data_IF_519316103071
#
_entry.id   IF_519316103071
#
_cell.length_a   1.000
_cell.length_b   1.000
_cell.length_c   1.000
_cell.angle_alpha   90.00
_cell.angle_beta   90.00
_cell.angle_gamma   90.00
#
_symmetry.space_group_name_H-M   'P 1'
#
loop_
_entity.id
_entity.type
_entity.pdbx_description
1 polymer ?
#
# COMPACT_ATOMS: atom_id res chain seq x y z
N UNK A 1 -9.99 -69.24 26.16
CA UNK A 1 -10.96 -69.07 25.50
C UNK A 1 -11.83 -69.01 26.23
N UNK A 2 -12.13 -68.25 26.79
CA UNK A 2 -13.22 -67.80 27.55
C UNK A 2 -14.35 -66.86 26.62
N UNK A 3 -15.09 -67.32 26.28
CA UNK A 3 -16.17 -67.24 25.63
C UNK A 3 -16.93 -66.15 26.03
N UNK A 4 -16.94 -64.77 26.21
CA UNK A 4 -16.92 -63.24 27.01
C UNK A 4 -18.73 -63.79 26.82
N UNK A 5 -19.69 -63.91 27.60
CA UNK A 5 -21.01 -64.06 28.03
C UNK A 5 -21.62 -63.35 27.60
N UNK A 6 -22.73 -63.40 26.38
CA UNK A 6 -23.65 -62.96 26.07
C UNK A 6 -23.71 -61.19 25.51
N UNK A 7 -23.13 -61.46 24.49
CA UNK A 7 -22.98 -60.40 23.48
C UNK A 7 -24.66 -60.19 23.09
N UNK A 8 -25.37 -59.31 24.14
CA UNK A 8 -26.33 -59.60 23.68
C UNK A 8 -27.04 -58.98 22.63
N UNK A 9 -28.25 -59.40 21.68
CA UNK A 9 -28.10 -58.80 20.28
C UNK A 9 -28.93 -57.36 20.38
N UNK A 10 -27.80 -56.66 19.13
CA UNK A 10 -28.50 -55.55 19.26
C UNK A 10 -29.31 -54.95 19.67
N UNK A 11 -30.48 -55.46 18.95
CA UNK A 11 -32.14 -55.01 19.54
C UNK A 11 -32.46 -55.16 20.81
N UNK A 12 -31.91 -56.31 21.62
CA UNK A 12 -32.34 -56.74 23.10
C UNK A 12 -31.21 -55.57 23.97
N UNK A 13 -30.32 -55.01 23.28
CA UNK A 13 -29.20 -53.96 24.01
C UNK A 13 -29.66 -52.70 24.44
N UNK A 14 -30.27 -52.39 23.29
CA UNK A 14 -31.20 -51.24 22.30
C UNK A 14 -32.33 -50.80 23.60
N UNK A 15 -33.34 -52.21 23.87
CA UNK A 15 -34.67 -52.29 24.31
C UNK A 15 -34.47 -52.22 25.78
N UNK A 16 -33.43 -52.94 26.30
CA UNK A 16 -32.79 -52.18 27.72
C UNK A 16 -32.70 -50.85 28.17
N UNK A 17 -31.65 -50.35 27.23
CA UNK A 17 -31.70 -49.07 27.34
C UNK A 17 -32.89 -47.79 27.16
N UNK A 18 -33.73 -48.48 26.36
CA UNK A 18 -35.30 -47.88 26.15
C UNK A 18 -35.94 -47.90 27.11
N UNK A 19 -36.16 -49.44 28.36
CA UNK A 19 -36.80 -49.21 29.39
C UNK A 19 -36.04 -48.39 30.54
N UNK A 20 -35.13 -47.95 30.37
CA UNK A 20 -34.12 -47.43 31.55
C UNK A 20 -34.60 -45.89 31.40
N UNK A 21 -34.17 -45.66 30.19
CA UNK A 21 -34.87 -44.22 30.02
C UNK A 21 -36.39 -43.42 30.10
N UNK A 22 -36.98 -44.43 29.98
CA UNK A 22 -38.42 -44.38 30.40
C UNK A 22 -38.38 -45.03 31.65
N UNK A 23 -38.23 -45.49 32.01
CA UNK A 23 -38.48 -46.57 33.64
C UNK A 23 -38.82 -44.88 34.66
N UNK A 24 -38.29 -43.84 34.58
CA UNK A 24 -38.50 -42.40 35.65
C UNK A 24 -39.91 -42.05 35.35
N UNK A 25 -39.99 -41.91 34.33
CA UNK A 25 -41.71 -41.29 33.79
C UNK A 25 -42.55 -42.62 34.34
N UNK A 26 -42.31 -43.71 33.67
CA UNK A 26 -43.88 -44.49 33.88
C UNK A 26 -43.86 -44.75 35.55
N UNK A 27 -42.90 -44.17 36.12
CA UNK A 27 -43.30 -44.63 37.84
C UNK A 27 -44.33 -43.81 38.45
N UNK A 28 -44.72 -42.52 37.35
CA UNK A 28 -45.58 -41.29 37.44
C UNK A 28 -46.79 -41.24 36.08
N UNK A 29 -46.45 -41.49 35.25
CA UNK A 29 -47.14 -41.53 33.82
C UNK A 29 -47.29 -43.08 33.35
N UNK A 30 -47.72 -43.16 31.89
CA UNK A 30 -48.79 -44.29 31.97
C UNK A 30 -48.15 -44.68 30.11
N UNK A 31 -47.73 -45.32 29.89
CA UNK A 31 -47.50 -46.46 28.53
C UNK A 31 -48.12 -45.69 27.24
N UNK A 32 -49.30 -45.52 27.78
CA UNK A 32 -50.26 -45.18 26.74
C UNK A 32 -49.84 -43.59 26.30
N UNK A 33 -49.51 -42.62 27.31
CA UNK A 33 -49.18 -41.02 27.21
C UNK A 33 -48.05 -41.41 26.02
N UNK A 34 -47.06 -42.59 26.65
CA UNK A 34 -45.63 -42.06 25.51
C UNK A 34 -46.22 -42.32 24.45
N UNK A 35 -46.93 -44.23 24.07
CA UNK A 35 -47.12 -44.36 22.90
C UNK A 35 -48.12 -42.80 22.03
N UNK A 36 -49.05 -42.29 22.62
CA UNK A 36 -49.53 -40.82 21.93
C UNK A 36 -48.85 -40.22 21.36
N UNK A 37 -47.58 -39.74 22.27
CA UNK A 37 -47.02 -38.79 21.88
C UNK A 37 -45.64 -39.12 20.83
N UNK A 38 -45.73 -40.32 20.73
CA UNK A 38 -44.74 -41.06 20.27
C UNK A 38 -45.91 -41.11 18.60
N UNK A 39 -46.98 -40.67 18.18
CA UNK A 39 -48.14 -40.91 17.65
C UNK A 39 -47.98 -42.98 16.72
N UNK A 40 -47.74 -43.82 18.08
CA UNK A 40 -47.45 -44.73 18.18
C UNK A 40 -48.60 -45.66 18.61
N UNK A 41 -49.06 -46.82 18.15
CA UNK A 41 -49.92 -47.85 19.30
C UNK A 41 -49.00 -48.70 20.36
N UNK A 42 -49.95 -48.66 21.53
CA UNK A 42 -49.24 -48.39 22.68
C UNK A 42 -49.04 -50.36 22.58
N UNK A 43 -49.52 -51.12 21.70
CA UNK A 43 -48.87 -52.16 21.10
C UNK A 43 -47.62 -52.02 20.26
N UNK A 44 -47.34 -51.33 19.99
CA UNK A 44 -46.19 -50.78 18.99
C UNK A 44 -45.13 -50.15 20.29
N UNK A 45 -45.17 -49.58 21.04
CA UNK A 45 -44.32 -48.98 22.11
C UNK A 45 -44.05 -50.39 22.92
N UNK A 46 -44.93 -51.41 23.25
CA UNK A 46 -44.62 -52.30 23.77
C UNK A 46 -43.22 -54.01 23.44
N UNK A 47 -43.72 -53.49 22.13
CA UNK A 47 -42.55 -54.03 20.74
C UNK A 47 -41.58 -53.62 21.33
N UNK A 48 -41.40 -52.24 21.14
CA UNK A 48 -40.05 -51.38 20.89
C UNK A 48 -39.10 -52.14 22.36
N UNK A 49 -40.15 -51.89 23.81
CA UNK A 49 -39.27 -51.75 24.84
C UNK A 49 -39.37 -53.38 25.26
N UNK A 50 -39.81 -54.73 24.30
CA UNK A 50 -39.16 -55.81 24.54
C UNK A 50 -38.12 -56.03 23.60
N UNK A 51 -37.85 -55.08 22.40
CA UNK A 51 -36.70 -55.47 21.78
C UNK A 51 -37.72 -56.03 20.45
N UNK A 52 -38.44 -56.98 20.30
CA UNK A 52 -39.15 -57.69 18.97
C UNK A 52 -38.75 -56.37 17.61
N UNK A 53 -39.24 -55.57 18.27
CA UNK A 53 -39.02 -54.46 16.83
C UNK A 53 -38.22 -53.28 17.16
N UNK A 54 -37.53 -52.37 16.43
CA UNK A 54 -36.31 -51.20 16.90
C UNK A 54 -37.14 -49.94 16.13
N UNK A 55 -37.64 -48.81 17.05
CA UNK A 55 -38.09 -47.57 17.20
C UNK A 55 -37.19 -47.11 15.65
N UNK A 56 -38.40 -46.17 15.06
CA UNK A 56 -37.90 -45.68 14.13
C UNK A 56 -36.86 -44.23 14.86
N UNK A 57 -35.91 -43.53 14.07
CA UNK A 57 -35.32 -42.14 14.73
C UNK A 57 -36.02 -41.00 14.98
N UNK A 58 -37.11 -40.83 14.12
CA UNK A 58 -37.99 -39.91 14.51
C UNK A 58 -38.61 -40.48 15.92
N UNK A 59 -39.26 -41.03 16.15
CA UNK A 59 -39.91 -41.64 17.37
C UNK A 59 -38.72 -41.41 18.53
N UNK A 60 -38.01 -42.17 18.21
CA UNK A 60 -36.55 -41.45 19.56
C UNK A 60 -36.74 -39.77 19.60
N UNK A 61 -36.79 -39.22 18.53
CA UNK A 61 -35.99 -38.14 19.05
C UNK A 61 -37.98 -37.00 19.42
N UNK A 62 -38.97 -37.36 18.99
CA UNK A 62 -39.77 -37.27 20.05
C UNK A 62 -39.98 -38.06 21.36
N UNK A 63 -39.60 -38.78 21.33
CA UNK A 63 -39.37 -39.30 22.71
C UNK A 63 -38.53 -38.76 24.06
N UNK A 64 -37.36 -37.65 23.38
CA UNK A 64 -36.69 -37.08 23.83
C UNK A 64 -37.25 -35.50 24.03
N UNK A 65 -38.16 -35.46 23.15
CA UNK A 65 -39.12 -33.94 23.66
C UNK A 65 -39.85 -34.16 24.54
N UNK A 66 -40.79 -35.00 24.19
CA UNK A 66 -41.67 -35.56 25.06
C UNK A 66 -41.54 -35.63 26.46
N UNK A 67 -40.18 -36.57 26.87
CA UNK A 67 -39.80 -36.72 28.07
C UNK A 67 -39.39 -35.08 28.66
N UNK A 68 -38.63 -34.58 28.24
CA UNK A 68 -37.91 -33.20 28.12
C UNK A 68 -39.40 -32.26 28.73
N UNK A 69 -40.30 -32.01 27.70
CA UNK A 69 -42.11 -31.55 28.18
C UNK A 69 -42.57 -31.74 29.57
N UNK A 70 -42.45 -33.13 29.90
CA UNK A 70 -42.86 -34.06 31.13
C UNK A 70 -42.34 -33.77 32.23
N UNK A 71 -40.99 -32.90 32.18
CA UNK A 71 -40.32 -32.43 33.46
C UNK A 71 -38.75 -33.52 33.54
N UNK A 72 -38.84 -34.59 32.78
CA UNK A 72 -38.15 -35.93 32.85
C UNK A 72 -37.14 -35.47 31.50
N UNK A 73 -36.44 -35.24 31.70
CA UNK A 73 -35.26 -34.73 29.91
C UNK A 73 -34.52 -36.24 30.11
N UNK A 74 -34.17 -36.90 28.86
CA UNK A 74 -33.21 -37.39 28.71
C UNK A 74 -31.98 -36.40 28.77
N UNK A 75 -30.88 -37.41 29.63
CA UNK A 75 -29.47 -36.69 29.55
C UNK A 75 -28.93 -37.08 27.69
N UNK A 76 -27.99 -36.09 27.46
CA UNK A 76 -27.87 -35.95 26.14
C UNK A 76 -26.56 -37.30 25.93
N UNK A 77 -25.85 -37.65 26.94
CA UNK A 77 -25.14 -38.78 26.62
C UNK A 77 -26.44 -40.22 26.84
N UNK A 78 -27.31 -40.35 27.73
CA UNK A 78 -28.09 -41.02 26.84
C UNK A 78 -28.82 -41.40 25.97
N UNK A 79 -29.43 -40.37 25.85
CA UNK A 79 -29.81 -40.21 24.16
C UNK A 79 -28.62 -40.63 23.30
N UNK A 80 -27.50 -40.10 23.33
CA UNK A 80 -26.71 -40.45 22.08
C UNK A 80 -26.07 -42.13 22.33
N UNK A 81 -26.12 -42.16 23.33
CA UNK A 81 -26.24 -44.24 23.50
C UNK A 81 -27.56 -44.83 22.80
N UNK A 82 -28.16 -44.21 23.36
CA UNK A 82 -29.93 -44.91 22.40
C UNK A 82 -29.73 -44.74 21.05
N UNK A 83 -29.78 -43.67 20.46
CA UNK A 83 -29.02 -43.21 18.77
C UNK A 83 -28.23 -44.55 18.19
N UNK A 84 -27.07 -44.37 19.18
CA UNK A 84 -26.20 -45.36 18.28
C UNK A 84 -26.79 -46.67 18.67
N UNK A 85 -27.47 -47.07 19.98
CA UNK A 85 -27.40 -48.66 19.63
C UNK A 85 -28.86 -48.64 18.54
N UNK A 86 -29.98 -47.87 18.61
CA UNK A 86 -31.24 -47.89 17.85
C UNK A 86 -30.33 -47.89 16.39
N UNK A 87 -29.15 -47.19 15.77
CA UNK A 87 -28.63 -47.59 14.89
C UNK A 87 -27.57 -49.23 14.42
N UNK A 88 -27.31 -48.85 15.81
CA UNK A 88 -26.70 -50.65 15.11
C UNK A 88 -27.86 -51.88 15.53
N UNK A 89 -29.29 -51.40 16.20
CA UNK A 89 -30.09 -52.82 16.11
C UNK A 89 -31.30 -52.52 14.31
N UNK A 90 -30.87 -51.50 13.92
CA UNK A 90 -31.53 -51.15 12.15
C UNK A 90 -30.66 -51.97 11.47
N UNK A 91 -28.88 -51.15 11.43
CA UNK A 91 -28.12 -51.98 10.77
C UNK A 91 -28.17 -53.74 10.91
N UNK A 92 -28.60 -54.61 12.16
CA UNK A 92 -28.45 -55.45 12.31
C UNK A 92 -29.84 -56.06 11.65
N UNK A 93 -31.07 -55.17 11.69
CA UNK A 93 -32.13 -56.03 11.36
C UNK A 93 -32.11 -55.73 9.27
N UNK A 94 -32.47 -57.31 9.03
CA UNK A 94 -32.72 -57.64 7.40
C UNK A 94 -34.29 -57.07 7.10
N UNK A 95 -35.07 -55.92 8.00
CA UNK A 95 -36.18 -55.91 7.50
C UNK A 95 -36.04 -54.52 6.39
N UNK A 96 -36.94 -54.89 4.73
CA UNK A 96 -36.91 -53.60 4.18
C UNK A 96 -37.49 -52.59 4.20
N UNK A 97 -38.81 -52.73 5.56
CA UNK A 97 -38.80 -51.35 5.51
C UNK A 97 -38.54 -50.51 6.66
N UNK A 98 -37.09 -50.61 7.58
CA UNK A 98 -36.05 -50.54 8.38
C UNK A 98 -34.78 -50.02 7.28
N UNK A 99 -35.05 -50.43 6.09
CA UNK A 99 -33.47 -49.88 5.53
C UNK A 99 -34.11 -48.91 4.38
N UNK A 100 -35.42 -48.77 4.15
CA UNK A 100 -36.00 -47.44 3.52
C UNK A 100 -36.12 -46.25 4.00
N UNK A 101 -36.58 -46.68 5.70
CA UNK A 101 -36.56 -45.35 6.57
C UNK A 101 -35.42 -44.79 6.66
N UNK A 102 -34.65 -45.76 7.01
CA UNK A 102 -32.56 -45.28 7.10
C UNK A 102 -32.73 -44.50 5.53
N UNK A 103 -32.64 -45.31 4.50
CA UNK A 103 -32.30 -44.39 2.87
C UNK A 103 -33.07 -43.16 3.11
N UNK A 104 -34.07 -42.95 3.18
CA UNK A 104 -34.75 -41.69 3.34
C UNK A 104 -34.19 -40.57 4.49
N UNK A 105 -34.00 -41.08 5.45
CA UNK A 105 -33.50 -40.07 6.29
C UNK A 105 -31.78 -39.46 5.83
N UNK A 106 -31.17 -40.46 5.26
CA UNK A 106 -29.29 -40.61 4.64
C UNK A 106 -30.04 -39.62 3.01
N UNK A 107 -31.06 -39.48 2.55
CA UNK A 107 -31.69 -38.41 1.20
C UNK A 107 -31.62 -37.41 1.58
N UNK A 108 -32.36 -37.37 3.03
CA UNK A 108 -32.44 -36.11 3.88
C UNK A 108 -31.70 -35.22 3.96
N UNK A 109 -30.76 -35.95 4.92
CA UNK A 109 -29.59 -35.20 5.27
C UNK A 109 -28.29 -34.85 4.24
N UNK A 110 -28.37 -35.77 3.13
CA UNK A 110 -27.46 -35.43 2.48
C UNK A 110 -28.17 -33.98 1.08
N UNK A 111 -29.14 -34.14 1.35
CA UNK A 111 -30.06 -32.84 0.87
C UNK A 111 -29.59 -31.57 1.41
N UNK A 112 -29.78 -31.78 2.41
CA UNK A 112 -29.09 -30.78 3.55
C UNK A 112 -27.79 -30.23 3.53
N UNK A 113 -27.15 -31.17 3.22
CA UNK A 113 -25.87 -31.12 3.65
C UNK A 113 -25.20 -30.40 2.16
N UNK A 114 -26.16 -30.85 0.83
CA UNK A 114 -25.90 -30.32 -0.42
C UNK A 114 -26.64 -28.89 -0.41
N UNK A 115 -27.61 -28.40 0.42
CA UNK A 115 -28.04 -27.06 0.08
C UNK A 115 -27.17 -26.54 0.89
N UNK A 116 -26.46 -26.68 2.10
CA UNK A 116 -25.56 -25.80 2.76
C UNK A 116 -24.29 -25.75 2.15
N UNK A 117 -23.94 -26.79 1.23
CA UNK A 117 -22.60 -26.16 1.16
C UNK A 117 -22.67 -25.74 -0.56
N UNK A 118 -24.13 -25.61 -0.82
CA UNK A 118 -24.04 -24.77 -2.26
C UNK A 118 -24.51 -23.06 -1.59
N UNK A 119 -24.69 -22.78 -0.49
CA UNK A 119 -25.11 -21.79 0.20
C UNK A 119 -23.89 -21.14 0.62
N UNK A 120 -22.76 -22.10 0.95
CA UNK A 120 -21.59 -21.54 1.01
C UNK A 120 -20.92 -21.48 0.16
N UNK A 121 -20.66 -22.02 -0.90
CA UNK A 121 -20.44 -21.73 -2.43
C UNK A 121 -20.68 -20.44 -2.92
N UNK A 122 -22.00 -20.09 -3.08
CA UNK A 122 -22.75 -19.03 -3.27
C UNK A 122 -22.11 -17.79 -2.44
N UNK A 123 -21.86 -17.80 -1.16
CA UNK A 123 -21.39 -17.12 -0.63
C UNK A 123 -20.15 -16.63 -0.46
N UNK A 124 -19.32 -17.13 -1.11
CA UNK A 124 -18.25 -17.38 -1.61
C UNK A 124 -17.93 -16.75 -3.03
N UNK A 125 -18.36 -17.02 -3.82
CA UNK A 125 -18.48 -16.21 -4.68
C UNK A 125 -18.82 -15.29 -5.07
N UNK A 126 -20.65 -14.40 -4.34
CA UNK A 126 -20.77 -13.12 -4.31
C UNK A 126 -19.28 -12.38 -3.34
N UNK A 127 -18.33 -12.62 -2.15
CA UNK A 127 -17.25 -12.14 -1.51
C UNK A 127 -16.10 -12.04 -2.86
N UNK A 128 -15.63 -13.49 -3.61
CA UNK A 128 -14.61 -13.01 -4.78
C UNK A 128 -15.61 -11.77 -6.11
N UNK A 129 -16.52 -11.84 -5.83
CA UNK A 129 -16.58 -10.64 -7.00
C UNK A 129 -16.91 -9.58 -6.10
N UNK A 130 -17.03 -9.15 -5.24
CA UNK A 130 -16.47 -7.77 -3.88
C UNK A 130 -15.49 -7.57 -4.25
N UNK A 131 -14.46 -8.76 -4.08
CA UNK A 131 -13.46 -8.60 -3.81
C UNK A 131 -12.63 -7.56 -5.35
N UNK A 132 -13.20 -8.79 -6.40
CA UNK A 132 -12.67 -8.21 -7.92
C UNK A 132 -13.15 -6.81 -8.70
N UNK A 133 -14.26 -6.56 -8.06
CA UNK A 133 -14.62 -5.12 -8.27
C UNK A 133 -13.78 -3.84 -7.04
N UNK A 134 -13.75 -4.62 -5.78
CA UNK A 134 -12.54 -3.27 -5.20
C UNK A 134 -11.33 -3.46 -5.70
N UNK A 135 -10.56 -4.74 -6.35
CA UNK A 135 -9.19 -4.42 -6.93
C UNK A 135 -9.47 -3.84 -8.49
N UNK A 136 -11.16 -3.56 -9.05
CA UNK A 136 -10.45 -3.25 -10.46
C UNK A 136 -11.16 -1.43 -10.40
N UNK A 137 -11.36 -1.37 -8.87
CA UNK A 137 -11.66 0.15 -9.13
C UNK A 137 -10.61 0.54 -8.63
N UNK A 138 -9.47 0.10 -7.76
CA UNK A 138 -8.35 0.77 -6.60
C UNK A 138 -7.14 0.52 -8.62
N UNK A 139 -7.45 -0.46 -9.58
CA UNK A 139 -6.24 -0.16 -9.98
C UNK A 139 -6.65 0.94 -11.68
N UNK A 140 -7.59 1.25 -11.56
CA UNK A 140 -8.28 2.45 -12.24
C UNK A 140 -8.24 3.49 -11.69
N UNK A 141 -7.92 3.76 -10.59
CA UNK A 141 -7.57 4.68 -9.49
C UNK A 141 -6.11 5.00 -9.70
N UNK A 142 -5.29 4.18 -9.90
CA UNK A 142 -4.22 3.49 -9.52
C UNK A 142 -3.48 4.42 -11.40
N UNK A 143 -4.34 3.85 -12.12
CA UNK A 143 -3.85 4.27 -13.45
C UNK A 143 -3.98 6.04 -13.76
N UNK A 144 -5.35 6.29 -13.04
CA UNK A 144 -5.22 7.60 -13.19
C UNK A 144 -4.55 8.56 -12.78
N UNK A 145 -4.02 8.42 -11.85
CA UNK A 145 -2.96 8.72 -10.92
C UNK A 145 -1.72 8.83 -11.95
N UNK A 146 -1.43 7.81 -11.97
CA UNK A 146 0.34 7.46 -13.12
C UNK A 146 -0.15 8.13 -14.38
N UNK A 147 -1.24 8.54 -15.09
CA UNK A 147 -1.25 9.56 -16.37
C UNK A 147 -1.45 10.78 -15.85
N UNK A 148 -1.77 11.32 -14.27
CA UNK A 148 -1.57 12.37 -13.81
C UNK A 148 -0.20 12.69 -13.46
N UNK A 149 0.27 11.63 -12.97
CA UNK A 149 1.89 12.00 -13.04
C UNK A 149 2.66 12.03 -13.93
N UNK A 150 2.16 11.58 -15.10
CA UNK A 150 3.11 11.58 -16.32
C UNK A 150 2.98 12.58 -17.09
N UNK A 151 1.36 13.54 -16.83
CA UNK A 151 1.41 14.61 -17.40
C UNK A 151 1.82 15.35 -16.96
N UNK A 152 2.10 16.12 -15.68
CA UNK A 152 3.08 16.64 -14.34
C UNK A 152 4.60 15.95 -15.19
N UNK A 153 5.23 14.94 -15.35
CA UNK A 153 6.58 14.73 -15.81
C UNK A 153 6.66 15.40 -17.22
N UNK A 154 5.42 15.11 -18.40
CA UNK A 154 5.90 15.94 -19.07
C UNK A 154 5.85 17.53 -19.26
N UNK A 155 5.62 18.08 -18.33
CA UNK A 155 5.30 19.77 -18.01
C UNK A 155 6.75 20.01 -17.77
N UNK A 156 6.84 19.51 -16.44
CA UNK A 156 8.35 19.71 -16.07
C UNK A 156 9.51 19.25 -16.85
N UNK A 157 9.42 18.42 -17.86
CA UNK A 157 10.78 18.55 -19.40
C UNK A 157 10.39 19.69 -20.36
N UNK A 158 9.18 20.33 -20.31
CA UNK A 158 9.10 21.10 -21.07
C UNK A 158 9.73 22.42 -20.73
N UNK A 159 9.45 22.79 -19.21
CA UNK A 159 10.09 23.45 -18.72
C UNK A 159 11.26 23.47 -18.54
N UNK A 160 11.68 22.57 -18.36
CA UNK A 160 13.27 22.19 -18.58
C UNK A 160 14.10 22.67 -19.21
N UNK A 161 13.50 22.19 -20.75
CA UNK A 161 13.95 22.84 -21.70
C UNK A 161 13.76 24.38 -22.11
N UNK A 162 12.94 24.56 -21.73
CA UNK A 162 12.43 26.73 -21.73
C UNK A 162 14.02 27.22 -20.82
N UNK A 163 13.96 26.63 -19.72
CA UNK A 163 15.13 27.04 -19.03
C UNK A 163 16.58 26.48 -19.67
N UNK A 164 16.75 25.87 -20.36
CA UNK A 164 18.02 25.19 -20.89
C UNK A 164 18.37 26.43 -21.67
N UNK A 165 17.00 26.31 -22.74
CA UNK A 165 17.38 27.58 -24.37
C UNK A 165 17.56 28.97 -23.52
N UNK A 166 16.43 29.26 -22.09
CA UNK A 166 17.08 30.38 -21.50
C UNK A 166 18.90 31.04 -21.00
N UNK A 167 19.30 29.39 -20.20
CA UNK A 167 20.52 29.91 -20.33
C UNK A 167 21.28 29.68 -21.27
N UNK A 168 20.87 29.16 -22.53
CA UNK A 168 21.79 29.34 -24.16
C UNK A 168 21.98 30.85 -24.67
N UNK A 169 20.64 31.62 -23.96
CA UNK A 169 20.61 32.92 -24.84
C UNK A 169 21.75 33.74 -23.82
N UNK A 170 21.83 33.64 -22.68
CA UNK A 170 22.52 34.57 -21.53
C UNK A 170 23.68 34.15 -21.46
N UNK A 171 24.04 33.05 -22.07
CA UNK A 171 25.52 32.51 -22.21
C UNK A 171 26.44 33.29 -23.44
N UNK A 172 25.16 32.93 -24.86
CA UNK A 172 25.14 33.77 -25.74
C UNK A 172 25.76 35.48 -25.80
N UNK A 173 24.93 36.22 -24.86
CA UNK A 173 24.92 37.08 -24.42
C UNK A 173 26.00 37.45 -23.73
N UNK A 174 26.40 36.88 -22.78
CA UNK A 174 27.72 37.25 -22.08
C UNK A 174 28.81 37.09 -23.16
N UNK A 175 29.05 36.14 -23.73
CA UNK A 175 29.73 35.94 -24.78
C UNK A 175 29.76 37.50 -26.06
N UNK A 176 28.33 37.80 -26.54
CA UNK A 176 28.22 38.95 -27.20
C UNK A 176 29.18 40.26 -26.21
N UNK A 177 28.44 40.61 -24.75
CA UNK A 177 29.13 41.27 -24.18
C UNK A 177 30.93 41.17 -23.72
N UNK A 178 31.05 40.39 -24.01
CA UNK A 178 33.05 39.91 -23.46
C UNK A 178 33.46 40.47 -24.93
N UNK A 179 33.00 40.04 -25.86
CA UNK A 179 33.88 40.73 -27.76
C UNK A 179 33.39 42.38 -27.48
N UNK A 180 32.34 42.53 -27.03
CA UNK A 180 32.34 44.22 -27.30
C UNK A 180 32.87 44.82 -26.65
N UNK A 181 33.51 44.23 -24.73
CA UNK A 181 33.95 44.81 -24.50
C UNK A 181 35.74 44.64 -24.64
N UNK A 182 35.79 43.52 -25.08
CA UNK A 182 37.09 43.31 -25.23
C UNK A 182 37.60 44.43 -26.82
N UNK A 183 36.32 44.85 -28.04
CA UNK A 183 36.13 45.30 -28.82
C UNK A 183 36.99 47.21 -28.13
N UNK A 184 35.92 47.51 -27.03
CA UNK A 184 36.38 48.96 -26.72
C UNK A 184 37.47 48.60 -25.88
N UNK A 185 38.19 48.21 -25.09
CA UNK A 185 39.78 47.94 -24.67
C UNK A 185 40.61 48.24 -25.66
N UNK A 186 40.68 47.91 -26.64
CA UNK A 186 41.37 48.10 -27.88
C UNK A 186 41.39 49.29 -28.22
N UNK A 187 39.98 49.86 -28.30
CA UNK A 187 39.75 51.11 -29.40
C UNK A 187 40.76 51.91 -28.10
N UNK A 188 39.81 51.88 -26.43
CA UNK A 188 40.83 52.93 -25.83
C UNK A 188 42.37 52.81 -25.75
N UNK A 189 43.20 51.67 -26.35
CA UNK A 189 44.01 51.18 -25.88
C UNK A 189 44.76 51.95 -27.45
N UNK A 190 44.29 52.02 -28.44
CA UNK A 190 44.62 52.81 -29.94
C UNK A 190 44.68 54.27 -29.62
N UNK A 191 43.72 54.45 -28.75
CA UNK A 191 43.30 56.07 -28.73
C UNK A 191 44.17 57.13 -27.84
N UNK A 192 44.67 55.95 -26.59
CA UNK A 192 45.74 56.53 -25.86
C UNK A 192 47.34 56.57 -26.92
N UNK A 193 47.18 55.73 -27.43
CA UNK A 193 48.78 55.32 -28.41
C UNK A 193 49.09 56.57 -29.77
N UNK A 194 47.72 57.16 -30.22
CA UNK A 194 47.03 57.95 -30.94
C UNK A 194 47.47 59.11 -29.59
N UNK A 195 47.29 59.16 -29.13
CA UNK A 195 47.02 60.43 -28.19
C UNK A 195 48.75 60.97 -27.41
N UNK A 196 48.96 59.55 -27.12
CA UNK A 196 50.79 59.58 -26.96
C UNK A 196 51.92 60.29 -28.04
N UNK A 197 51.30 60.04 -29.02
CA UNK A 197 52.11 60.70 -30.54
C UNK A 197 51.92 62.02 -30.87
N UNK A 198 50.76 62.20 -30.61
CA UNK A 198 49.97 64.23 -30.52
C UNK A 198 50.88 64.61 -29.67
N UNK A 199 51.07 63.90 -28.15
CA UNK A 199 51.64 64.94 -27.26
C UNK A 199 53.57 64.90 -27.36
N UNK A 200 53.72 64.03 -28.10
CA UNK A 200 55.27 63.75 -28.52
C UNK A 200 55.71 64.87 -29.44
N UNK A 201 54.62 64.58 -31.02
CA UNK A 201 54.93 65.70 -31.93
C UNK A 201 54.49 67.34 -31.22
N UNK A 202 53.76 67.47 -30.59
CA UNK A 202 53.10 69.16 -30.20
C UNK A 202 54.37 69.66 -28.69
N UNK A 203 54.97 68.59 -28.31
CA UNK A 203 56.61 68.70 -27.54
C UNK A 203 57.79 69.09 -28.40
N UNK A 204 57.44 68.76 -29.60
CA UNK A 204 58.99 68.62 -30.81
C UNK A 204 58.37 69.69 -31.31
N UNK A 205 56.85 70.32 -31.28
CA UNK A 205 57.19 72.10 -31.93
C UNK A 205 57.27 72.68 -31.15
N UNK A 206 56.93 72.34 -29.70
CA UNK A 206 57.02 73.77 -28.81
C UNK A 206 58.93 73.92 -28.95
N UNK A 207 59.61 72.73 -28.60
CA UNK A 207 61.09 72.63 -28.73
C UNK A 207 61.86 73.62 -29.92
N UNK A 208 61.19 73.21 -31.04
CA UNK A 208 61.47 73.85 -32.10
C UNK A 208 60.93 74.86 -32.64
N UNK A 209 59.93 75.62 -31.91
CA UNK A 209 59.95 77.26 -31.31
C UNK A 209 60.41 77.75 -30.49
N UNK A 210 60.98 77.23 -29.82
CA UNK A 210 61.63 77.99 -28.55
C UNK A 210 63.03 78.10 -28.94
N UNK A 211 63.64 76.78 -30.32
CA UNK A 211 64.74 77.11 -30.66
C UNK A 211 64.97 78.27 -32.01
N UNK A 212 63.76 78.02 -32.49
CA UNK A 212 64.15 79.65 -33.47
C UNK A 212 63.50 80.80 -33.17
N UNK A 213 62.80 81.05 -31.65
CA UNK A 213 62.61 82.41 -31.39
C UNK A 213 64.09 83.05 -30.06
N UNK A 214 64.93 82.17 -30.63
CA UNK A 214 66.48 82.35 -30.09
C UNK A 214 67.51 83.34 -30.89
N UNK A 215 66.58 83.75 -31.70
CA UNK A 215 67.17 84.91 -32.73
C UNK A 215 66.68 86.36 -32.84
N UNK A 216 65.45 86.58 -32.03
CA UNK A 216 64.95 87.65 -32.60
C UNK A 216 64.58 88.43 -31.44
N UNK A 217 65.47 88.88 -30.12
CA UNK A 217 65.09 90.51 -29.59
C UNK A 217 64.68 91.50 -30.65
N UNK A 218 63.18 92.35 -30.19
CA UNK A 218 63.36 93.18 -29.50
C UNK A 218 61.73 93.56 -29.99
N UNK A 219 61.25 94.51 -28.74
CA UNK A 219 60.45 95.41 -28.69
C UNK A 219 58.53 95.23 -28.26
N UNK A 220 58.66 95.26 -26.89
CA UNK A 220 57.45 95.75 -26.35
C UNK A 220 56.00 96.61 -26.82
N UNK A 221 55.11 95.94 -25.90
CA UNK A 221 53.82 97.13 -25.72
C UNK A 221 52.85 96.27 -25.29
N UNK A 222 52.01 96.34 -23.78
CA UNK A 222 51.07 95.68 -23.04
C UNK A 222 49.75 96.75 -23.53
N UNK A 223 48.10 96.74 -23.18
CA UNK A 223 48.01 95.87 -21.56
C UNK A 223 46.88 95.39 -21.35
N UNK A 224 46.24 95.02 -20.63
CA UNK A 224 45.05 95.02 -20.18
C UNK A 224 43.89 93.55 -20.57
N UNK A 225 43.08 93.14 -20.16
CA UNK A 225 42.48 93.14 -18.82
C UNK A 225 41.49 92.46 -18.67
N UNK A 226 40.99 92.44 -16.93
CA UNK A 226 40.70 91.66 -15.93
C UNK A 226 39.23 91.27 -16.87
N UNK A 227 38.03 90.11 -16.82
CA UNK A 227 37.54 90.22 -16.36
C UNK A 227 36.72 88.68 -15.67
N UNK A 228 36.07 88.73 -14.25
CA UNK A 228 35.38 88.08 -13.25
C UNK A 228 34.26 87.63 -13.75
N UNK A 229 33.35 86.78 -13.60
CA UNK A 229 32.32 86.59 -13.81
C UNK A 229 31.93 84.94 -13.12
N UNK A 230 31.82 84.21 -12.07
CA UNK A 230 30.26 84.70 -11.65
C UNK A 230 29.81 83.51 -12.07
N UNK A 231 29.08 82.36 -11.44
CA UNK A 231 28.32 81.59 -11.38
C UNK A 231 27.12 81.52 -11.68
N UNK A 232 26.61 80.69 -12.17
CA UNK A 232 24.66 80.41 -12.57
C UNK A 232 24.35 79.00 -12.49
N UNK A 233 23.72 78.21 -11.12
CA UNK A 233 22.98 77.46 -10.74
C UNK A 233 21.62 77.66 -11.89
N UNK A 234 21.44 76.41 -12.34
CA UNK A 234 20.09 75.94 -13.25
C UNK A 234 19.92 75.17 -12.52
N UNK A 235 18.73 74.41 -11.87
CA UNK A 235 17.73 74.69 -11.64
C UNK A 235 16.65 75.25 -12.77
N UNK A 236 15.30 74.03 -12.75
CA UNK A 236 14.45 73.35 -13.96
C UNK A 236 15.18 72.38 -14.77
N UNK A 237 14.14 71.44 -14.41
CA UNK A 237 12.55 71.36 -14.38
C UNK A 237 11.64 70.34 -15.44
N UNK A 238 11.09 69.28 -14.46
CA UNK A 238 10.42 68.68 -15.24
C UNK A 238 10.55 67.73 -16.61
N UNK A 239 10.47 66.45 -16.45
CA UNK A 239 9.32 65.81 -17.28
C UNK A 239 9.03 64.37 -16.19
N UNK A 240 8.36 64.35 -15.17
CA UNK A 240 7.33 63.49 -14.58
C UNK A 240 6.52 63.01 -15.51
N UNK A 241 6.78 61.72 -16.65
CA UNK A 241 6.28 60.53 -17.25
C UNK A 241 5.49 59.73 -15.46
N UNK A 242 4.48 60.17 -15.38
CA UNK A 242 3.19 59.29 -15.18
C UNK A 242 3.35 57.68 -15.22
N UNK A 243 3.65 57.14 -14.49
CA UNK A 243 4.11 55.75 -14.32
C UNK A 243 2.38 55.19 -13.41
N UNK A 244 1.53 54.70 -13.98
CA UNK A 244 0.35 54.44 -13.41
C UNK A 244 0.64 53.43 -12.30
N UNK A 245 0.98 53.45 -11.37
CA UNK A 245 0.87 52.22 -9.76
C UNK A 245 1.08 50.85 -10.32
N UNK A 246 1.93 50.82 -9.27
CA UNK A 246 2.17 49.32 -8.69
C UNK A 246 2.54 49.46 -7.29
N UNK A 247 1.03 48.89 -6.75
CA UNK A 247 0.90 48.67 -5.16
C UNK A 247 2.42 47.67 -4.96
N UNK A 248 2.93 48.24 -3.86
CA UNK A 248 4.00 47.52 -3.12
C UNK A 248 2.96 47.07 -1.72
N UNK A 249 2.57 45.77 -1.71
CA UNK A 249 2.21 44.67 -0.24
C UNK A 249 3.67 44.63 -0.20
N UNK A 250 4.06 45.06 1.35
CA UNK A 250 5.38 44.58 1.68
C UNK A 250 5.31 43.67 2.41
N UNK A 251 5.97 42.24 2.01
CA UNK A 251 6.18 41.29 3.12
C UNK A 251 7.79 40.36 2.46
N UNK A 252 8.69 40.50 3.32
CA UNK A 252 9.71 39.77 3.67
C UNK A 252 10.64 39.47 2.79
N UNK A 253 11.61 40.12 3.65
CA UNK A 253 13.40 40.18 3.41
C UNK A 253 13.85 39.17 2.49
N UNK A 254 14.78 39.05 1.74
CA UNK A 254 15.87 37.60 1.76
C UNK A 254 17.36 37.86 2.56
N UNK A 255 17.09 37.12 3.43
CA UNK A 255 18.34 36.78 4.17
C UNK A 255 19.45 36.02 3.02
N UNK A 256 20.81 36.30 3.48
CA UNK A 256 21.60 36.04 2.64
C UNK A 256 21.59 34.37 2.54
N UNK A 257 21.86 34.26 0.93
CA UNK A 257 22.08 33.57 0.41
C UNK A 257 23.17 33.06 -0.53
N UNK A 258 24.39 33.11 0.44
CA UNK A 258 25.28 31.99 -0.55
C UNK A 258 25.18 30.85 -0.82
N UNK A 259 25.01 30.88 -2.36
CA UNK A 259 24.67 29.50 -3.30
C UNK A 259 26.08 28.70 -2.54
N UNK A 260 25.95 28.01 -1.98
CA UNK A 260 26.85 26.26 -1.99
C UNK A 260 26.72 25.78 -3.16
N UNK A 261 27.65 25.25 -3.37
CA UNK A 261 27.32 24.93 -5.12
C UNK A 261 26.40 23.27 -4.36
N UNK A 262 25.26 22.83 -5.83
CA UNK A 262 24.48 21.49 -5.44
C UNK A 262 25.40 20.64 -5.51
N UNK A 263 25.40 19.94 -3.99
CA UNK A 263 25.46 18.85 -3.29
C UNK A 263 25.07 17.74 -4.75
N UNK A 264 25.81 16.43 -5.56
CA UNK A 264 25.27 15.33 -5.80
C UNK A 264 24.79 14.59 -5.04
N UNK A 265 22.96 14.94 -5.26
CA UNK A 265 22.11 14.11 -4.80
C UNK A 265 22.86 12.36 -4.77
N UNK A 266 22.71 11.86 -3.61
CA UNK A 266 22.79 10.33 -3.34
C UNK A 266 22.75 9.41 -4.71
N UNK A 267 22.45 8.70 -6.01
CA UNK A 267 21.86 7.90 -6.27
C UNK A 267 20.96 6.71 -5.42
N UNK A 268 19.44 6.84 -5.74
CA UNK A 268 18.99 6.63 -4.68
C UNK A 268 18.61 5.00 -5.41
N UNK A 269 17.79 4.26 -4.68
CA UNK A 269 17.84 2.98 -4.30
C UNK A 269 16.62 2.44 -5.57
N UNK A 270 16.55 2.89 -6.54
CA UNK A 270 15.31 3.06 -7.50
C UNK A 270 15.87 1.72 -8.11
N UNK A 271 16.94 1.18 -8.74
CA UNK A 271 16.93 -0.30 -9.12
C UNK A 271 16.63 -1.19 -8.74
N UNK A 272 16.49 -1.26 -6.91
CA UNK A 272 16.14 -2.20 -6.04
C UNK A 272 14.39 -2.81 -6.45
N UNK A 273 13.82 -1.56 -6.34
CA UNK A 273 12.22 -1.76 -7.08
C UNK A 273 11.90 -2.12 -8.00
N UNK A 274 13.07 -1.81 -9.19
CA UNK A 274 12.40 -2.86 -10.30
C UNK A 274 12.90 -3.87 -10.29
N UNK A 275 13.52 -4.51 -9.65
CA UNK A 275 13.92 -6.30 -9.84
C UNK A 275 12.89 -7.24 -8.35
N UNK A 276 12.38 -5.98 -7.55
CA UNK A 276 11.44 -7.26 -6.80
C UNK A 276 10.17 -6.64 -7.45
N UNK A 277 9.41 -5.76 -8.07
CA UNK A 277 8.59 -5.81 -9.03
C UNK A 277 8.37 -7.18 -10.11
N UNK A 278 9.42 -7.33 -10.63
CA UNK A 278 9.91 -8.23 -11.82
C UNK A 278 10.10 -9.80 -11.15
N UNK A 279 10.10 -10.10 -9.88
CA UNK A 279 10.39 -11.14 -9.22
C UNK A 279 8.74 -11.73 -8.90
N UNK A 280 7.49 -10.79 -8.66
CA UNK A 280 6.30 -10.90 -7.82
C UNK A 280 5.43 -11.21 -9.33
N UNK A 281 5.93 -10.57 -10.11
CA UNK A 281 5.03 -10.59 -11.55
C UNK A 281 5.23 -12.11 -12.19
N UNK A 282 6.51 -12.69 -12.21
CA UNK A 282 6.96 -13.97 -12.99
C UNK A 282 6.79 -14.86 -11.60
N UNK A 283 6.68 -14.45 -10.80
CA UNK A 283 6.28 -15.84 -9.20
C UNK A 283 4.62 -16.35 -9.88
N UNK A 284 3.68 -14.93 -9.88
CA UNK A 284 2.36 -14.57 -9.90
C UNK A 284 1.60 -15.56 -11.36
N UNK A 285 2.86 -15.32 -12.52
CA UNK A 285 2.84 -15.81 -13.96
C UNK A 285 2.71 -17.27 -13.78
N UNK A 286 3.90 -17.81 -13.26
CA UNK A 286 3.90 -19.78 -12.64
C UNK A 286 3.29 -20.20 -11.98
N UNK A 287 2.37 -19.55 -11.14
CA UNK A 287 1.21 -20.18 -10.62
C UNK A 287 -0.44 -20.32 -11.43
N UNK A 288 -0.37 -18.80 -12.14
CA UNK A 288 -1.32 -19.04 -13.09
C UNK A 288 -1.17 -20.23 -13.76
N UNK A 289 -0.18 -20.41 -14.49
CA UNK A 289 0.31 -21.27 -15.43
C UNK A 289 -0.14 -22.49 -15.17
N UNK A 290 0.69 -23.29 -13.77
CA UNK A 290 0.83 -24.11 -12.86
C UNK A 290 -1.20 -24.49 -13.37
N UNK A 291 -2.43 -23.47 -12.63
CA UNK A 291 -3.51 -23.48 -12.12
C UNK A 291 -3.64 -24.06 -13.96
N UNK A 292 -3.90 -23.24 -14.81
CA UNK A 292 -4.28 -23.31 -16.11
C UNK A 292 -3.77 -24.80 -16.56
N UNK A 293 -2.71 -25.08 -16.36
CA UNK A 293 -2.15 -26.64 -16.61
C UNK A 293 -3.34 -27.93 -15.75
N UNK A 294 -4.04 -27.33 -14.25
CA UNK A 294 -4.51 -28.24 -13.83
C UNK A 294 -5.68 -28.70 -13.70
N UNK A 295 -6.64 -27.15 -14.52
CA UNK A 295 -8.07 -27.94 -14.91
C UNK A 295 -8.15 -28.77 -15.73
N UNK A 296 -8.80 -29.90 -15.31
CA UNK A 296 -9.02 -30.65 -16.28
C UNK A 296 -10.29 -30.79 -17.10
N UNK A 297 -10.03 -31.37 -18.43
CA UNK A 297 -10.96 -31.15 -19.47
C UNK A 297 -12.10 -31.68 -18.56
N UNK A 298 -13.24 -32.06 -19.38
CA UNK A 298 -14.49 -32.21 -19.13
C UNK A 298 -14.71 -33.65 -19.04
N UNK A 299 -13.81 -34.45 -18.93
CA UNK A 299 -13.88 -36.05 -19.35
C UNK A 299 -12.34 -36.34 -19.14
N UNK A 300 -12.42 -36.98 -18.07
CA UNK A 300 -11.34 -38.23 -17.35
C UNK A 300 -10.79 -37.98 -15.86
N UNK A 301 -10.81 -38.91 -15.03
CA UNK A 301 -9.92 -39.01 -13.93
C UNK A 301 -8.80 -38.61 -14.16
N UNK A 302 -7.79 -37.47 -13.53
CA UNK A 302 -6.89 -36.78 -13.99
C UNK A 302 -5.74 -36.84 -12.41
N UNK A 303 -4.85 -37.53 -12.51
CA UNK A 303 -3.52 -37.12 -11.75
C UNK A 303 -2.89 -36.64 -11.73
N UNK A 304 -2.33 -35.37 -11.29
CA UNK A 304 -1.77 -34.35 -11.41
C UNK A 304 -0.56 -34.80 -12.23
N UNK A 305 -0.32 -34.18 -13.73
CA UNK A 305 0.63 -34.45 -14.39
C UNK A 305 1.85 -34.14 -13.51
N UNK A 306 2.99 -34.66 -13.99
CA UNK A 306 4.39 -34.47 -13.06
C UNK A 306 4.73 -33.24 -13.14
N UNK A 307 4.53 -32.32 -14.42
CA UNK A 307 5.17 -31.05 -14.65
C UNK A 307 4.21 -30.17 -13.99
N UNK A 308 2.82 -30.16 -13.70
CA UNK A 308 2.44 -29.32 -12.73
C UNK A 308 2.66 -29.02 -11.61
N UNK A 309 3.29 -30.12 -10.75
CA UNK A 309 3.90 -30.31 -9.35
C UNK A 309 5.18 -29.39 -9.69
N UNK A 310 5.68 -29.36 -10.49
CA UNK A 310 7.38 -28.85 -10.87
C UNK A 310 6.80 -27.16 -11.23
N UNK A 311 6.00 -26.48 -12.06
CA UNK A 311 5.36 -25.65 -11.79
C UNK A 311 4.80 -24.74 -10.47
N UNK A 312 4.53 -25.78 -9.58
CA UNK A 312 3.65 -25.32 -9.03
C UNK A 312 4.56 -24.86 -7.69
N UNK A 313 5.62 -26.06 -7.52
CA UNK A 313 6.56 -25.97 -6.29
C UNK A 313 7.55 -24.79 -6.78
N UNK A 314 7.62 -24.93 -8.00
CA UNK A 314 9.01 -23.83 -8.16
C UNK A 314 8.22 -22.07 -8.11
N UNK A 315 6.82 -21.77 -9.01
CA UNK A 315 6.16 -20.73 -8.50
C UNK A 315 5.92 -20.52 -7.19
N UNK A 316 5.46 -21.46 -6.29
CA UNK A 316 5.41 -20.96 -4.38
C UNK A 316 7.04 -20.79 -4.04
N UNK A 317 8.14 -21.39 -4.37
CA UNK A 317 9.28 -21.23 -3.83
C UNK A 317 9.77 -19.96 -4.32
N UNK A 318 9.66 -19.49 -5.66
CA UNK A 318 9.83 -18.14 -6.11
C UNK A 318 9.51 -16.85 -5.47
N UNK A 319 8.02 -17.36 -5.43
CA UNK A 319 6.89 -16.02 -4.56
C UNK A 319 7.46 -15.71 -3.07
N UNK A 320 7.93 -17.01 -2.36
CA UNK A 320 8.08 -16.90 -1.07
C UNK A 320 9.55 -16.16 -0.94
N UNK A 321 10.55 -16.57 -1.69
CA UNK A 321 11.84 -15.99 -1.40
C UNK A 321 11.66 -14.24 -1.74
N UNK A 322 10.97 -14.23 -2.84
CA UNK A 322 10.46 -12.19 -3.19
C UNK A 322 9.65 -11.84 -2.22
N UNK A 323 8.74 -12.13 -1.47
CA UNK A 323 8.43 -12.01 0.16
C UNK A 323 9.64 -11.78 0.92
N UNK A 324 10.25 -12.85 1.17
CA UNK A 324 11.40 -12.80 2.06
C UNK A 324 11.98 -11.88 2.37
N UNK A 325 12.28 -11.49 1.04
CA UNK A 325 13.64 -10.81 0.67
C UNK A 325 12.68 -9.28 0.97
N UNK A 326 11.51 -8.94 0.35
CA UNK A 326 10.88 -7.95 0.71
C UNK A 326 10.64 -7.48 2.23
N UNK A 327 10.23 -8.22 2.94
CA UNK A 327 10.07 -8.64 4.87
C UNK A 327 11.56 -7.90 5.06
N UNK A 328 12.80 -8.54 4.62
CA UNK A 328 13.93 -8.19 5.70
C UNK A 328 14.35 -6.73 4.43
N UNK A 329 14.20 -6.33 3.37
CA UNK A 329 14.45 -5.37 3.06
C UNK A 329 13.77 -3.92 3.89
N UNK A 330 12.49 -4.32 3.99
CA UNK A 330 11.26 -2.98 5.21
C UNK A 330 12.08 -3.09 6.36
N UNK A 331 12.64 -4.49 7.24
CA UNK A 331 12.77 -4.08 8.42
C UNK A 331 14.16 -3.40 8.43
N UNK A 332 15.25 -3.11 7.33
CA UNK A 332 16.58 -3.50 7.59
C UNK A 332 16.00 -1.22 7.15
N UNK A 333 15.01 -1.17 6.55
CA UNK A 333 14.83 -0.04 6.33
C UNK A 333 14.05 0.77 7.01
N UNK A 334 13.74 -0.16 8.30
CA UNK A 334 12.37 0.60 9.40
C UNK A 334 13.38 0.71 10.54
N UNK A 335 14.68 0.49 10.61
CA UNK A 335 16.21 0.57 11.73
C UNK A 335 15.57 2.14 11.69
N UNK A 336 15.71 3.05 13.00
CA UNK A 336 15.52 4.81 12.57
C UNK A 336 16.98 4.84 12.81
N UNK A 337 17.89 5.62 11.87
CA UNK A 337 19.10 5.93 11.94
C UNK A 337 19.50 6.33 13.12
N UNK A 338 20.12 6.32 14.09
CA UNK A 338 20.70 6.40 15.29
C UNK A 338 21.46 7.62 15.29
N UNK A 339 20.66 8.72 15.41
CA UNK A 339 20.99 10.11 15.45
C UNK A 339 21.93 9.97 16.61
N UNK A 340 23.26 9.84 16.50
CA UNK A 340 24.15 10.17 17.35
C UNK A 340 24.36 11.83 17.05
N UNK A 341 23.55 12.92 17.89
CA UNK A 341 23.36 13.46 18.28
C UNK A 341 24.10 13.87 20.00
N UNK A 342 25.30 14.78 19.90
CA UNK A 342 25.92 14.70 21.09
C UNK A 342 25.26 15.24 22.28
N UNK A 343 25.15 14.78 23.06
CA UNK A 343 24.38 15.90 24.29
C UNK A 343 25.11 17.16 24.24
N UNK A 344 23.85 18.35 23.98
CA UNK A 344 24.25 19.60 24.33
C UNK A 344 24.51 20.27 25.84
N UNK A 345 25.52 19.98 25.94
CA UNK A 345 26.33 20.64 27.50
C UNK A 345 26.50 22.19 27.49
N UNK A 346 24.86 22.84 27.17
CA UNK A 346 25.16 24.35 27.70
C UNK A 346 24.74 24.51 29.47
N UNK A 347 25.44 24.20 30.19
CA UNK A 347 25.61 24.41 31.24
C UNK A 347 25.45 26.01 31.62
N UNK A 348 24.40 26.41 31.74
CA UNK A 348 24.40 27.78 31.88
C UNK A 348 23.52 28.09 33.52
N UNK A 349 24.80 28.61 34.29
CA UNK A 349 24.51 29.92 35.84
C UNK A 349 23.55 29.30 36.13
N UNK A 350 23.76 28.55 37.81
CA UNK A 350 22.68 28.64 39.06
C UNK A 350 23.73 29.38 39.62
N UNK A 351 23.80 30.60 39.60
CA UNK A 351 24.97 31.17 41.00
C UNK A 351 24.22 31.36 42.17
N UNK A 352 24.55 30.63 43.31
CA UNK A 352 23.13 30.90 44.61
C UNK A 352 24.25 32.69 44.93
N UNK A 353 23.17 32.96 45.89
CA UNK A 353 23.89 33.64 46.94
C UNK A 353 23.49 35.31 46.89
N UNK A 354 22.73 35.83 47.55
CA UNK A 354 22.74 37.04 48.80
C UNK A 354 21.59 37.03 50.00
N UNK A 355 22.03 36.72 50.88
CA UNK A 355 20.90 36.99 52.33
C UNK A 355 21.47 38.35 52.66
N UNK A 356 20.03 38.98 52.66
CA UNK A 356 20.39 40.71 53.72
C UNK A 356 19.04 40.33 54.56
N UNK A 357 20.18 40.88 55.64
CA UNK A 357 19.45 40.75 57.16
C UNK A 357 18.61 42.12 57.52
#
# INVERSE_FOLDING_TARGET
MEESPDALAPGAAYAAALREAVSEFLTNGTQAQVAEALHCSASSLSRYLKGERVMPRESLRALQVFLAEEGTPLSPDVYAELDRLCGQAHAASGAPAVKLAQLEEDMRRLRAQHQQAQQVSDARLVSLEEMADRLASQLEAALERARTAEGAAELLTVRGQEQDESLRHAQDYIHQIEAELAGQREQARLLQQEAAVLRAQNRRLIEEQAAGISGVSTQAGGPGTTHQQAGRTSDGGHSTADVPGRDEDPGTAPADGRSAAPQPSPAGPDWAWLSTAGGVATGLTLVILALFNHTPGPIATSEPTTAGWWFLGSGLTTLLGTITALLINTYKNSEPALTDTPPDTTDHDIAYYQPLA
#
